data_IF_447756584245
#
_entry.id   IF_447756584245
#
_cell.length_a   1.000
_cell.length_b   1.000
_cell.length_c   1.000
_cell.angle_alpha   90.00
_cell.angle_beta   90.00
_cell.angle_gamma   90.00
#
_symmetry.space_group_name_H-M   'P 1'
#
loop_
_entity.id
_entity.type
_entity.pdbx_description
1 polymer ?
#
# COMPACT_ATOMS: atom_id res chain seq x y z
N UNK A 1 14.02 -0.54 4.64
CA UNK A 1 13.55 0.49 3.80
C UNK A 1 12.41 0.95 4.22
N UNK A 2 12.37 2.16 4.26
CA UNK A 2 11.28 3.16 4.58
C UNK A 2 10.18 3.48 3.68
N UNK A 3 8.69 3.74 3.49
CA UNK A 3 7.85 3.64 3.04
C UNK A 3 6.94 4.68 3.53
N UNK A 4 6.75 5.73 2.49
CA UNK A 4 5.80 6.48 2.98
C UNK A 4 4.46 6.20 2.37
N UNK A 5 3.53 6.19 3.00
CA UNK A 5 1.64 6.00 2.95
C UNK A 5 1.04 6.57 3.49
N UNK A 6 -0.23 6.79 2.67
CA UNK A 6 -1.67 7.16 3.02
C UNK A 6 -2.09 6.10 3.35
N UNK A 7 -2.86 5.58 4.19
CA UNK A 7 -4.26 4.65 4.27
C UNK A 7 -5.26 5.48 4.16
N UNK A 8 -5.95 5.17 3.21
CA UNK A 8 -7.47 5.41 2.77
C UNK A 8 -8.54 4.93 2.67
N UNK A 9 -9.86 4.61 2.31
CA UNK A 9 -11.07 4.15 2.67
C UNK A 9 -11.64 5.13 2.03
N UNK A 10 -13.17 4.29 1.66
CA UNK A 10 -14.24 4.71 0.65
C UNK A 10 -14.79 3.61 0.27
N UNK A 11 -16.73 3.89 0.36
CA UNK A 11 -17.16 2.53 0.13
C UNK A 11 -17.08 1.37 0.88
N UNK A 12 -16.51 1.41 2.24
CA UNK A 12 -15.78 0.03 2.65
C UNK A 12 -14.66 -0.83 2.14
N UNK A 13 -14.07 0.04 1.05
CA UNK A 13 -13.17 -0.14 0.93
C UNK A 13 -11.66 0.16 1.33
N UNK A 14 -10.43 -0.08 1.44
CA UNK A 14 -9.45 0.49 2.21
C UNK A 14 -8.57 0.03 1.28
N UNK A 15 -7.60 1.14 1.19
CA UNK A 15 -6.34 1.27 0.09
C UNK A 15 -5.16 1.69 0.66
N UNK A 16 -3.89 1.65 0.30
CA UNK A 16 -2.78 2.02 0.66
C UNK A 16 -2.06 2.96 -0.93
N UNK A 17 -2.01 4.19 -0.54
CA UNK A 17 -1.43 5.10 -1.06
C UNK A 17 -0.31 5.44 -1.12
N UNK A 18 0.80 5.33 -2.04
CA UNK A 18 2.00 5.55 -2.31
C UNK A 18 2.51 6.52 -3.13
N UNK A 19 2.78 8.02 -2.94
CA UNK A 19 2.93 9.04 -3.74
C UNK A 19 4.54 8.59 -4.23
N UNK A 20 5.05 8.51 -5.75
CA UNK A 20 5.92 7.37 -6.63
C UNK A 20 6.72 9.14 -7.11
N UNK A 21 5.63 9.89 -6.86
CA UNK A 21 5.92 10.70 -8.24
C UNK A 21 6.74 11.89 -8.47
N UNK A 22 7.82 11.58 -7.52
CA UNK A 22 9.15 12.42 -6.55
C UNK A 22 10.13 11.47 -6.98
N UNK A 23 10.08 10.02 -6.19
CA UNK A 23 11.16 9.15 -5.81
C UNK A 23 10.88 8.24 -6.96
N UNK A 24 9.95 8.25 -7.56
CA UNK A 24 10.20 6.89 -8.57
C UNK A 24 10.30 5.93 -8.02
N UNK A 25 9.81 5.37 -6.78
CA UNK A 25 9.37 4.38 -5.78
C UNK A 25 8.63 3.52 -6.73
N UNK A 26 8.66 2.42 -7.13
CA UNK A 26 7.98 1.06 -7.79
C UNK A 26 8.01 0.02 -6.45
N UNK A 27 6.58 -0.48 -6.40
CA UNK A 27 6.56 -1.69 -6.00
C UNK A 27 6.42 -2.68 -6.58
N UNK A 28 7.11 -3.67 -6.58
CA UNK A 28 6.63 -5.48 -7.62
C UNK A 28 5.20 -5.42 -6.76
N UNK A 29 4.75 -6.24 -7.41
CA UNK A 29 3.54 -6.91 -7.10
C UNK A 29 3.42 -7.74 -5.92
N UNK A 30 4.76 -8.78 -5.62
CA UNK A 30 4.90 -9.37 -4.32
C UNK A 30 5.47 -8.53 -3.03
N UNK A 31 5.57 -7.14 -3.17
CA UNK A 31 5.86 -6.54 -2.17
C UNK A 31 4.67 -5.47 -1.90
N UNK A 32 3.49 -5.33 -2.69
CA UNK A 32 2.31 -5.10 -2.57
C UNK A 32 1.47 -5.55 -1.84
N UNK A 33 1.12 -7.22 -2.43
CA UNK A 33 0.81 -8.45 -1.54
C UNK A 33 1.27 -8.51 -0.42
N UNK A 34 2.37 -8.39 -0.22
CA UNK A 34 2.61 -8.65 1.46
C UNK A 34 2.47 -6.94 2.16
N UNK A 35 2.09 -6.17 1.85
CA UNK A 35 1.54 -5.01 2.63
C UNK A 35 0.04 -5.29 2.96
N UNK A 36 -0.77 -5.85 1.15
CA UNK A 36 -1.83 -5.64 1.89
C UNK A 36 -2.14 -6.79 2.85
N UNK A 37 -1.27 -7.59 3.30
CA UNK A 37 -1.46 -8.57 4.76
C UNK A 37 -2.34 -8.24 5.51
N UNK A 38 -3.43 -8.79 5.91
CA UNK A 38 -4.16 -7.84 7.24
C UNK A 38 -3.80 -8.39 8.48
N UNK A 39 -2.59 -9.45 8.72
CA UNK A 39 -1.87 -9.89 10.06
C UNK A 39 -1.00 -9.45 10.06
N UNK A 40 0.06 -9.07 9.02
CA UNK A 40 2.03 -9.01 8.89
C UNK A 40 2.13 -7.95 7.86
N UNK A 41 1.13 -7.49 7.18
CA UNK A 41 0.92 -5.89 6.73
C UNK A 41 0.55 -4.86 7.38
N UNK A 42 0.36 -3.94 6.42
CA UNK A 42 -0.69 -2.81 6.71
C UNK A 42 -2.01 -2.93 6.60
N UNK A 43 -2.41 -4.01 5.81
CA UNK A 43 -4.16 -4.57 5.36
C UNK A 43 -4.43 -3.61 4.42
N UNK A 44 -5.15 -4.08 3.29
CA UNK A 44 -5.64 -3.37 2.26
C UNK A 44 -6.56 -4.08 1.37
N UNK A 45 -8.02 -3.75 1.34
CA UNK A 45 -8.61 -4.66 -0.01
C UNK A 45 -7.88 -4.38 -1.54
N UNK A 46 -7.39 -3.59 -1.98
CA UNK A 46 -7.09 -2.96 -3.06
C UNK A 46 -5.18 -2.90 -3.22
N UNK A 47 -5.06 -3.19 -3.36
CA UNK A 47 -3.20 -3.71 -4.34
C UNK A 47 -2.71 -4.17 -5.72
#
# INVERSE_FOLDING_TARGET
MKLHFTKLEGLANDFILVDSRRSGTRLSSSAAVRLCDRHRGIGAMVC
#
